data_IF_833224565601
#
_entry.id   IF_833224565601
#
_cell.length_a   1.000
_cell.length_b   1.000
_cell.length_c   1.000
_cell.angle_alpha   90.00
_cell.angle_beta   90.00
_cell.angle_gamma   90.00
#
_symmetry.space_group_name_H-M   'P 1'
#
loop_
_entity.id
_entity.type
_entity.pdbx_description
1 polymer ?
#
# COMPACT_ATOMS: atom_id res chain seq x y z
N UNK A 1 -10.80 -24.84 -7.50
CA UNK A 1 -9.83 -24.77 -7.97
C UNK A 1 -9.66 -23.18 -8.07
N UNK A 2 -9.05 -22.17 -7.39
CA UNK A 2 -8.99 -20.99 -7.89
C UNK A 2 -7.43 -20.56 -8.47
N UNK A 3 -7.81 -19.92 -9.54
CA UNK A 3 -6.55 -19.72 -10.28
C UNK A 3 -5.69 -18.75 -9.39
N UNK A 4 -4.28 -19.37 -9.54
CA UNK A 4 -3.02 -18.75 -8.48
C UNK A 4 -2.94 -17.44 -9.21
N UNK A 5 -3.52 -16.39 -8.02
CA UNK A 5 -3.07 -14.73 -8.82
C UNK A 5 -2.16 -14.81 -8.77
N UNK A 6 -1.50 -14.89 -10.27
CA UNK A 6 0.18 -13.82 -10.30
C UNK A 6 0.05 -12.61 -11.19
N UNK A 7 1.19 -12.06 -10.38
CA UNK A 7 1.02 -10.07 -10.54
C UNK A 7 1.29 -10.37 -12.33
N UNK A 8 0.94 -8.72 -12.57
CA UNK A 8 0.37 -8.60 -14.27
C UNK A 8 1.94 -8.29 -14.43
N UNK A 9 2.39 -8.54 -15.68
CA UNK A 9 3.94 -8.72 -16.63
C UNK A 9 4.54 -7.62 -17.30
N UNK A 10 3.91 -6.83 -17.08
CA UNK A 10 4.44 -5.31 -17.73
C UNK A 10 4.99 -4.74 -16.98
N UNK A 11 6.54 -4.11 -17.30
CA UNK A 11 7.52 -3.02 -16.76
C UNK A 11 6.75 -2.12 -17.23
N UNK A 12 6.50 -1.26 -16.19
CA UNK A 12 5.70 -0.20 -15.84
C UNK A 12 5.73 0.87 -15.26
N UNK A 13 6.01 2.00 -15.47
CA UNK A 13 6.19 3.39 -14.43
C UNK A 13 5.74 3.47 -13.68
N UNK A 14 5.51 3.25 -12.23
CA UNK A 14 4.74 3.17 -11.33
C UNK A 14 3.93 4.63 -10.90
N UNK A 15 4.62 5.67 -11.45
CA UNK A 15 4.11 7.22 -11.48
C UNK A 15 3.09 7.19 -12.58
N UNK A 16 2.90 6.50 -13.70
CA UNK A 16 2.05 6.69 -14.91
C UNK A 16 1.08 6.06 -14.30
N UNK A 17 1.21 5.01 -13.62
CA UNK A 17 0.19 3.74 -13.78
C UNK A 17 -1.80 4.64 -13.15
N UNK A 18 -1.13 5.08 -12.24
CA UNK A 18 -2.53 5.85 -11.79
C UNK A 18 -3.30 6.55 -12.52
N UNK A 19 -4.53 7.19 -12.99
CA UNK A 19 -4.81 8.04 -13.69
C UNK A 19 -5.35 8.61 -12.43
N UNK A 20 -5.50 10.13 -13.24
CA UNK A 20 -5.58 11.69 -12.24
C UNK A 20 -6.90 11.55 -11.87
N UNK A 21 -7.57 10.38 -10.71
CA UNK A 21 -9.03 10.40 -10.66
C UNK A 21 -9.16 11.04 -9.62
N UNK A 22 -8.25 11.79 -8.78
CA UNK A 22 -8.63 12.27 -7.72
C UNK A 22 -8.36 11.85 -5.72
N UNK A 23 -7.88 10.18 -6.03
CA UNK A 23 -7.84 9.95 -5.14
C UNK A 23 -6.54 9.46 -4.34
N UNK A 24 -6.42 9.88 -3.18
CA UNK A 24 -4.83 9.85 -2.39
C UNK A 24 -4.22 8.37 -3.12
N UNK A 25 -2.91 8.85 -3.04
CA UNK A 25 -2.37 7.78 -3.50
C UNK A 25 -1.43 7.14 -2.51
N UNK A 26 -1.54 6.35 -1.86
CA UNK A 26 -0.52 5.70 -0.76
C UNK A 26 0.16 4.36 -1.49
N UNK A 27 1.27 4.73 -1.27
CA UNK A 27 3.12 3.80 -1.67
C UNK A 27 3.36 3.35 -0.56
N UNK A 28 2.97 2.10 -0.43
CA UNK A 28 3.09 1.02 0.46
C UNK A 28 4.73 0.44 0.13
N UNK A 29 6.16 0.61 0.60
CA UNK A 29 7.00 0.23 0.67
C UNK A 29 7.22 -0.88 1.16
N UNK A 30 6.94 -1.56 1.12
CA UNK A 30 7.12 -3.47 1.98
C UNK A 30 8.79 -4.12 2.12
N UNK A 31 9.26 -3.10 1.30
CA UNK A 31 10.79 -3.49 1.72
C UNK A 31 10.85 -5.18 1.83
N UNK A 32 11.84 -6.00 2.77
CA UNK A 32 12.26 -7.18 2.24
C UNK A 32 11.39 -7.72 3.40
N UNK A 33 10.60 -8.81 2.54
CA UNK A 33 9.45 -9.82 3.34
C UNK A 33 10.27 -10.99 4.25
N UNK A 34 11.45 -10.70 4.68
CA UNK A 34 11.95 -11.71 6.03
C UNK A 34 12.11 -10.67 6.92
N UNK A 35 11.65 -9.27 6.91
CA UNK A 35 11.99 -8.32 8.02
C UNK A 35 11.15 -7.61 8.55
N UNK A 36 9.84 -7.59 7.39
CA UNK A 36 8.63 -6.70 7.25
C UNK A 36 7.03 -7.23 6.93
N UNK A 37 7.72 -8.90 7.22
CA UNK A 37 6.37 -9.09 6.67
C UNK A 37 4.85 -8.63 7.83
N UNK A 38 5.47 -9.26 9.06
CA UNK A 38 4.24 -8.98 9.86
C UNK A 38 4.17 -7.67 10.12
N UNK A 39 4.81 -6.60 10.01
CA UNK A 39 4.30 -5.26 9.70
C UNK A 39 3.30 -4.83 8.96
N UNK A 40 3.75 -5.50 7.69
CA UNK A 40 2.53 -5.53 6.47
C UNK A 40 1.27 -6.30 6.74
N UNK A 41 1.46 -7.38 7.39
CA UNK A 41 -0.07 -8.21 7.78
C UNK A 41 -0.69 -6.94 8.86
N UNK A 42 -0.34 -6.38 9.70
CA UNK A 42 -0.50 -5.72 11.09
C UNK A 42 -1.14 -4.52 10.26
N UNK A 43 -0.45 -3.43 9.29
CA UNK A 43 -0.77 -2.37 8.04
C UNK A 43 -2.28 -3.08 8.08
N UNK A 44 -2.18 -4.12 7.30
CA UNK A 44 -3.26 -4.39 6.35
C UNK A 44 -4.28 -4.60 7.39
N UNK A 45 -4.43 -5.35 8.35
CA UNK A 45 -5.43 -5.74 9.34
C UNK A 45 -5.91 -4.85 10.31
N UNK A 46 -4.92 -3.54 10.39
CA UNK A 46 -5.47 -2.27 10.80
C UNK A 46 -6.49 -1.69 9.77
N UNK A 47 -5.91 -1.46 8.26
CA UNK A 47 -6.63 -0.67 7.30
C UNK A 47 -8.26 -1.64 7.76
N UNK A 48 -8.73 -2.86 7.81
CA UNK A 48 -9.69 -3.56 8.16
C UNK A 48 -10.38 -2.96 9.00
N UNK A 49 -9.86 -2.21 10.34
CA UNK A 49 -10.32 -2.04 11.27
C UNK A 49 -11.36 -0.69 11.52
N UNK A 50 -12.52 -0.73 12.25
CA UNK A 50 -14.02 0.15 12.10
C UNK A 50 -12.85 1.30 12.40
N UNK A 51 -13.35 2.47 11.92
CA UNK A 51 -12.93 3.90 12.38
C UNK A 51 -11.29 3.91 11.85
N UNK A 52 -10.67 3.05 11.01
CA UNK A 52 -9.12 3.52 10.24
C UNK A 52 -9.97 4.79 8.99
N UNK A 53 -8.51 5.59 8.91
CA UNK A 53 -8.87 6.13 7.63
C UNK A 53 -9.29 5.66 6.23
N UNK A 54 -8.70 4.28 6.50
CA UNK A 54 -9.23 3.71 4.82
C UNK A 54 -10.55 3.04 5.09
N UNK A 55 -11.17 2.38 6.73
CA UNK A 55 -12.60 1.50 6.09
C UNK A 55 -13.48 2.60 6.75
N UNK A 56 -13.49 3.48 7.13
CA UNK A 56 -14.30 4.98 6.90
C UNK A 56 -15.12 5.79 5.31
N UNK A 57 -12.89 5.70 4.61
CA UNK A 57 -14.01 5.93 2.94
C UNK A 57 -14.23 4.65 2.13
N UNK A 58 -14.08 3.32 2.95
CA UNK A 58 -14.86 2.17 2.04
C UNK A 58 -15.88 2.53 0.96
N UNK A 59 -15.98 2.32 -0.21
CA UNK A 59 -17.09 2.24 -1.01
C UNK A 59 -18.72 1.11 -0.07
N UNK A 60 -20.22 1.25 -0.36
CA UNK A 60 -20.74 0.63 0.14
C UNK A 60 -20.83 -0.43 -1.01
N UNK A 61 -20.55 -0.06 -2.82
CA UNK A 61 -20.58 -1.44 -3.36
C UNK A 61 -19.23 -2.06 -3.67
N UNK A 62 -18.82 -2.73 -2.62
CA UNK A 62 -17.50 -3.83 -2.93
C UNK A 62 -18.39 -5.03 -3.11
N UNK A 63 -18.95 -5.16 -3.99
CA UNK A 63 -19.45 -6.66 -4.50
C UNK A 63 -18.68 -7.31 -5.76
N UNK A 64 -18.47 -6.07 -6.56
CA UNK A 64 -17.77 -6.55 -7.90
C UNK A 64 -16.38 -5.66 -8.34
N UNK A 65 -15.26 -5.61 -8.75
CA UNK A 65 -14.15 -4.75 -9.15
C UNK A 65 -14.36 -5.14 -10.66
N UNK A 66 -15.28 -4.45 -10.86
CA UNK A 66 -15.17 -4.02 -12.82
C UNK A 66 -13.59 -3.36 -13.01
N UNK A 67 -13.52 -4.09 -14.25
CA UNK A 67 -12.06 -3.49 -14.96
C UNK A 67 -12.03 -1.84 -15.18
N UNK A 68 -13.30 -1.04 -15.48
CA UNK A 68 -13.45 0.16 -14.94
C UNK A 68 -12.36 0.91 -13.75
N UNK A 69 -12.58 -0.04 -12.35
CA UNK A 69 -12.44 0.21 -11.20
C UNK A 69 -11.33 -0.36 -10.04
N UNK A 70 -10.46 -0.97 -11.36
CA UNK A 70 -9.13 -1.13 -10.81
C UNK A 70 -8.47 -0.57 -9.91
N UNK A 71 -8.53 0.63 -10.26
CA UNK A 71 -7.83 1.40 -9.39
C UNK A 71 -8.33 2.28 -7.77
N UNK A 72 -9.42 1.90 -7.99
CA UNK A 72 -10.15 2.43 -6.91
C UNK A 72 -11.31 1.07 -6.42
N UNK A 73 -10.68 -0.38 -6.02
CA UNK A 73 -11.63 -1.31 -5.79
C UNK A 73 -12.37 -1.16 -4.77
N UNK A 74 -12.40 -0.64 -3.45
CA UNK A 74 -12.76 -0.76 -2.22
C UNK A 74 -13.07 0.80 -1.58
N UNK A 75 -11.92 1.87 -2.16
CA UNK A 75 -12.21 3.24 -1.76
C UNK A 75 -12.17 3.79 -3.42
N UNK A 76 -12.99 4.98 -3.40
CA UNK A 76 -12.99 5.94 -4.37
C UNK A 76 -12.27 7.07 -3.59
N UNK A 77 -11.56 7.50 -2.35
CA UNK A 77 -11.01 8.45 -1.53
C UNK A 77 -9.51 8.21 -1.99
N UNK A 78 -8.79 6.75 -1.27
CA UNK A 78 -7.87 5.90 -1.56
C UNK A 78 -7.16 4.91 -2.69
N UNK A 79 -6.33 5.05 -3.05
CA UNK A 79 -5.78 4.23 -4.05
C UNK A 79 -3.90 3.43 -3.44
N UNK A 80 -4.00 2.53 -2.96
CA UNK A 80 -3.28 1.45 -2.42
C UNK A 80 -2.24 1.24 -3.61
N UNK A 81 -1.22 1.15 -3.47
CA UNK A 81 0.11 0.58 -4.36
C UNK A 81 1.13 -0.20 -3.31
N UNK A 82 1.15 -1.41 -3.69
CA UNK A 82 2.26 -1.70 -2.82
C UNK A 82 3.82 -2.28 -3.59
N UNK A 83 4.79 -1.96 -3.04
CA UNK A 83 6.01 -1.64 -3.74
C UNK A 83 6.68 -2.82 -2.50
N UNK A 84 7.13 -4.29 -3.44
CA UNK A 84 8.11 -5.04 -2.26
C UNK A 84 9.70 -4.83 -2.88
N UNK A 85 10.62 -4.87 -2.18
CA UNK A 85 12.30 -5.38 -2.54
C UNK A 85 12.60 -6.35 -2.45
N UNK A 86 11.87 -7.04 -3.38
CA UNK A 86 12.14 -8.62 -3.45
C UNK A 86 11.76 -8.90 -5.21
N UNK A 87 12.79 -9.89 -6.13
CA UNK A 87 12.19 -9.97 -7.24
C UNK A 87 11.12 -10.51 -7.79
N UNK A 88 10.47 -10.21 -8.20
CA UNK A 88 8.60 -10.63 -8.78
C UNK A 88 8.36 -12.44 -8.86
N UNK A 89 9.45 -13.20 -9.32
CA UNK A 89 9.31 -14.67 -9.27
C UNK A 89 9.47 -15.03 -8.03
N UNK A 90 9.37 -14.02 -6.57
CA UNK A 90 9.72 -15.03 -5.08
C UNK A 90 8.37 -14.38 -4.65
N UNK A 91 7.63 -13.03 -5.18
CA UNK A 91 6.32 -12.54 -4.57
C UNK A 91 4.66 -13.25 -4.61
N UNK A 92 4.25 -14.16 -3.97
CA UNK A 92 3.36 -14.85 -3.96
C UNK A 92 1.78 -14.07 -3.61
N UNK A 93 0.98 -13.24 -4.26
CA UNK A 93 0.41 -12.26 -4.00
C UNK A 93 -0.89 -12.51 -2.84
N UNK A 94 -1.02 -14.10 -3.03
CA UNK A 94 -1.81 -14.74 -2.18
C UNK A 94 -1.40 -15.17 -0.95
N UNK A 95 -0.28 -15.56 -0.60
CA UNK A 95 0.39 -15.20 0.31
C UNK A 95 1.30 -14.29 1.31
N UNK A 96 1.76 -13.08 0.22
CA UNK A 96 2.83 -12.36 1.19
C UNK A 96 2.09 -10.71 1.26
N UNK A 97 0.73 -11.09 0.61
CA UNK A 97 0.24 -9.77 0.54
C UNK A 97 -1.51 -9.73 1.35
N UNK A 98 -1.30 -8.72 2.42
CA UNK A 98 -2.77 -8.90 3.37
C UNK A 98 -4.29 -8.30 2.07
N UNK A 99 -4.86 -8.96 3.05
CA UNK A 99 -6.26 -9.10 1.52
C UNK A 99 -6.69 -8.11 1.50
N UNK A 100 -6.78 -6.77 1.96
CA UNK A 100 -7.08 -5.40 1.74
C UNK A 100 -6.54 -5.02 -0.01
N UNK A 101 -4.81 -4.80 0.52
CA UNK A 101 -4.02 -4.78 -0.24
C UNK A 101 -4.12 -5.56 -1.43
N UNK A 102 -4.36 -7.01 -1.57
CA UNK A 102 -5.01 -7.99 -2.63
C UNK A 102 -5.48 -7.98 -3.45
N UNK A 103 -6.39 -6.87 -2.96
CA UNK A 103 -7.56 -6.10 -3.65
C UNK A 103 -6.86 -5.29 -4.88
N UNK A 104 -6.06 -4.62 -4.80
CA UNK A 104 -5.49 -3.59 -5.51
C UNK A 104 -4.14 -4.24 -6.44
N UNK A 105 -4.55 -5.62 -6.94
CA UNK A 105 -3.89 -6.54 -7.48
C UNK A 105 -3.03 -5.86 -9.21
N UNK A 106 -3.53 -4.83 -9.50
CA UNK A 106 -2.58 -3.68 -10.59
C UNK A 106 -1.81 -3.11 -9.89
N UNK A 107 -2.12 -3.14 -8.61
CA UNK A 107 -1.22 -2.10 -8.10
C UNK A 107 -0.13 -2.53 -6.68
N UNK A 108 0.26 -3.74 -7.27
CA UNK A 108 1.29 -4.72 -6.38
C UNK A 108 2.53 -4.84 -7.85
N UNK A 109 3.61 -4.31 -7.11
CA UNK A 109 4.85 -3.87 -8.05
C UNK A 109 5.95 -4.90 -6.93
N UNK A 110 7.01 -5.18 -8.00
CA UNK A 110 8.70 -5.53 -7.51
C UNK A 110 9.42 -4.32 -7.85
N UNK A 111 10.43 -4.11 -7.13
CA UNK A 111 11.13 -3.24 -7.54
C UNK A 111 12.98 -4.49 -7.66
N UNK A 112 12.92 -4.63 -8.52
CA UNK A 112 13.45 -6.11 -9.09
C UNK A 112 14.47 -5.63 -10.48
N UNK A 113 14.12 -3.72 -10.81
CA UNK A 113 14.49 -3.44 -12.09
C UNK A 113 16.14 -2.77 -11.59
N UNK A 114 17.11 -2.87 -12.20
CA UNK A 114 18.09 -2.09 -11.73
C UNK A 114 18.30 -0.80 -12.78
N UNK A 115 18.67 0.02 -11.85
CA UNK A 115 18.63 1.51 -12.49
C UNK A 115 20.48 1.67 -12.25
N UNK A 116 20.48 2.85 -13.19
CA UNK A 116 22.16 3.42 -13.23
C UNK A 116 22.34 4.48 -12.05
N UNK A 117 21.36 5.30 -12.14
CA UNK A 117 21.37 6.56 -11.21
C UNK A 117 21.31 5.77 -9.31
N UNK A 118 21.32 4.87 -9.57
CA UNK A 118 21.18 4.39 -8.08
C UNK A 118 22.17 3.03 -7.71
N UNK A 119 22.89 2.69 -8.64
CA UNK A 119 24.00 1.48 -9.00
C UNK A 119 24.39 0.54 -8.02
N UNK A 120 24.13 0.91 -6.90
CA UNK A 120 24.33 0.12 -5.59
C UNK A 120 23.39 -0.51 -4.45
N UNK A 121 22.27 0.00 -5.38
CA UNK A 121 20.85 -0.25 -4.94
C UNK A 121 20.47 -1.65 -5.59
N UNK A 122 19.57 -2.44 -4.28
CA UNK A 122 19.10 -4.08 -4.64
C UNK A 122 17.76 -3.37 -5.20
N UNK A 123 16.98 -2.69 -4.52
CA UNK A 123 15.54 -2.05 -4.50
C UNK A 123 15.70 -0.77 -5.50
N UNK A 124 16.05 -0.20 -6.47
CA UNK A 124 15.86 0.78 -7.32
C UNK A 124 15.25 2.13 -6.82
N UNK A 125 14.22 1.53 -6.85
CA UNK A 125 12.64 2.72 -6.28
C UNK A 125 12.88 3.06 -4.95
N UNK A 126 12.88 1.82 -3.82
CA UNK A 126 13.22 2.58 -2.39
C UNK A 126 13.99 3.55 -2.41
N UNK A 127 15.28 2.84 -3.23
CA UNK A 127 17.05 4.19 -3.11
C UNK A 127 16.56 5.35 -3.34
N UNK A 128 15.61 5.45 -4.63
CA UNK A 128 15.70 6.37 -5.47
C UNK A 128 14.53 7.60 -4.27
N UNK A 129 13.64 6.81 -3.60
CA UNK A 129 12.43 7.52 -2.77
C UNK A 129 13.07 8.01 -1.51
N UNK A 130 14.27 7.66 -0.99
CA UNK A 130 14.77 7.67 0.32
C UNK A 130 14.36 7.16 1.27
N UNK A 131 13.89 5.69 0.78
CA UNK A 131 13.54 4.97 1.52
C UNK A 131 14.60 4.04 2.13
N UNK A 132 14.53 3.19 3.66
CA UNK A 132 15.39 2.13 3.78
C UNK A 132 14.79 0.65 2.90
N UNK A 133 15.64 0.05 2.00
CA UNK A 133 15.15 -1.11 1.37
C UNK A 133 14.85 -1.99 1.97
N UNK A 134 15.63 -2.33 3.31
CA UNK A 134 14.91 -3.43 4.24
C UNK A 134 13.70 -2.82 4.84
N UNK A 135 14.10 -1.99 5.41
CA UNK A 135 12.15 -1.32 5.98
C UNK A 135 11.08 -0.82 5.68
N UNK A 136 11.48 -0.16 4.42
CA UNK A 136 10.38 -0.07 3.26
C UNK A 136 9.60 1.32 4.55
N UNK A 137 8.71 2.02 4.03
CA UNK A 137 7.78 3.41 4.21
C UNK A 137 6.53 2.98 4.00
N UNK A 138 5.74 3.91 4.38
CA UNK A 138 4.30 4.36 3.42
C UNK A 138 4.28 6.32 2.97
N UNK A 139 3.75 6.04 2.08
CA UNK A 139 3.93 7.82 1.30
C UNK A 139 2.25 7.88 0.63
N UNK A 140 1.43 8.92 1.37
CA UNK A 140 0.21 9.48 1.10
C UNK A 140 0.43 10.27 -0.09
N UNK A 141 0.35 10.40 -1.36
CA UNK A 141 -0.10 11.48 -2.62
C UNK A 141 1.38 11.38 -4.15
N UNK A 142 1.09 12.00 -5.01
CA UNK A 142 1.60 12.55 -6.00
C UNK A 142 2.59 13.80 -5.82
N UNK A 143 2.74 14.37 -4.62
CA UNK A 143 3.72 15.26 -4.08
C UNK A 143 3.98 14.61 -2.85
N UNK A 144 4.18 15.23 -2.03
CA UNK A 144 4.92 14.08 -0.88
C UNK A 144 4.21 15.11 0.74
N UNK A 145 3.30 14.28 0.89
CA UNK A 145 2.44 14.51 1.88
C UNK A 145 2.68 14.18 3.33
N UNK A 146 3.42 13.18 3.66
CA UNK A 146 3.99 12.24 4.41
C UNK A 146 4.69 11.00 4.42
N UNK A 147 5.89 10.81 5.24
CA UNK A 147 6.62 9.46 5.18
C UNK A 147 6.22 9.42 6.47
N UNK A 148 5.67 7.69 6.59
CA UNK A 148 5.54 6.87 7.85
C UNK A 148 5.94 5.31 7.85
N UNK A 149 7.40 5.27 8.61
CA UNK A 149 7.23 3.89 8.72
C UNK A 149 6.76 2.84 8.71
N UNK A 150 6.58 1.76 8.15
CA UNK A 150 6.16 0.87 8.10
C UNK A 150 6.72 -0.55 9.46
N UNK A 151 5.80 -0.16 10.52
CA UNK A 151 6.19 -0.98 11.85
C UNK A 151 4.85 -1.90 12.04
N UNK A 152 5.33 -3.12 13.40
CA UNK A 152 4.94 -3.90 13.97
C UNK A 152 3.19 -3.14 14.39
N UNK A 153 2.30 -3.67 14.60
CA UNK A 153 1.13 -3.03 15.28
C UNK A 153 0.84 -1.99 14.19
N UNK A 154 -0.18 -0.99 15.35
CA UNK A 154 -0.68 -0.16 15.02
C UNK A 154 -0.30 1.10 14.65
N UNK A 155 1.00 1.12 14.81
CA UNK A 155 1.41 2.52 14.87
C UNK A 155 1.52 3.08 13.49
N UNK A 156 1.87 2.03 12.52
CA UNK A 156 1.48 2.74 10.74
C UNK A 156 0.25 3.56 10.95
N UNK A 157 -0.70 2.81 10.90
CA UNK A 157 -2.19 3.44 10.89
C UNK A 157 -2.38 4.13 11.54
N UNK A 158 -2.25 4.12 13.01
CA UNK A 158 -2.40 5.44 13.96
C UNK A 158 -1.77 6.47 13.59
N UNK A 159 -0.34 6.62 12.84
CA UNK A 159 0.04 7.98 12.61
C UNK A 159 -0.78 8.61 11.02
N UNK A 160 -1.08 7.44 10.57
CA UNK A 160 -1.88 7.69 9.25
C UNK A 160 -3.61 8.69 9.52
N UNK A 161 -4.11 7.64 10.71
CA UNK A 161 -5.67 8.08 11.06
C UNK A 161 -5.22 9.77 11.83
N UNK A 162 -4.28 9.98 12.02
CA UNK A 162 -3.81 11.70 12.54
C UNK A 162 -3.30 12.28 11.51
N UNK A 163 -2.90 11.93 10.69
CA UNK A 163 -2.49 12.84 9.39
C UNK A 163 -3.60 13.16 8.47
N UNK A 164 -4.78 12.18 8.40
CA UNK A 164 -5.86 12.26 7.81
C UNK A 164 -6.83 13.04 8.06
N UNK A 165 -7.32 12.85 9.82
CA UNK A 165 -8.15 13.40 10.97
C UNK A 165 -8.27 15.44 10.79
N UNK A 166 -7.06 15.61 10.25
CA UNK A 166 -6.78 16.74 10.42
C UNK A 166 -7.45 17.50 9.18
N UNK A 167 -7.64 16.78 7.93
CA UNK A 167 -8.58 17.42 7.07
C UNK A 167 -9.70 16.56 6.50
N UNK A 168 -9.22 15.43 6.98
CA UNK A 168 -10.25 14.79 6.62
C UNK A 168 -12.09 14.83 7.01
N UNK A 169 -13.47 14.33 6.51
CA UNK A 169 -14.91 15.14 7.24
C UNK A 169 -14.93 13.68 8.29
N UNK A 170 -14.72 12.69 8.01
CA UNK A 170 -15.34 11.49 8.65
C UNK A 170 -14.49 11.68 9.84
N UNK A 171 -14.78 11.21 10.91
CA UNK A 171 -14.08 10.93 12.65
C UNK A 171 -13.04 9.60 12.27
N UNK A 172 -11.92 9.89 12.39
CA UNK A 172 -10.89 9.00 12.16
C UNK A 172 -10.11 8.34 13.61
N UNK A 173 -9.99 6.83 13.82
CA UNK A 173 -8.99 6.69 15.05
C UNK A 173 -10.17 6.73 16.16
N UNK A 174 -10.98 5.56 15.99
CA UNK A 174 -11.91 5.50 17.63
C UNK A 174 -11.01 4.66 18.36
N UNK A 175 -10.52 5.60 19.19
CA UNK A 175 -9.81 4.73 20.81
C UNK A 175 -11.14 4.01 20.83
N UNK A 176 -10.39 2.93 21.57
CA UNK A 176 -11.52 1.87 22.62
C UNK A 176 -11.36 2.64 24.02
N UNK A 177 -11.45 3.67 24.75
CA UNK A 177 -11.70 4.20 25.77
C UNK A 177 -12.19 2.43 26.28
N UNK A 178 -11.04 2.20 27.39
CA UNK A 178 -11.19 0.88 28.26
C UNK A 178 -12.01 1.24 29.15
N UNK A 179 -13.50 0.54 29.61
CA UNK A 179 -14.11 0.86 30.14
C UNK A 179 -13.82 -0.52 30.95
#
# INVERSE_FOLDING_TARGET
MSPGLSMPTSSTWMEQEIPMNGSYRIYVFAGEQAVTRKALYDFGANLDKKGSFYSSYRRPDNTSISYHKRHNPESLFYTLCTVFASKRADIEVSQDVPATLARYRDHIFADDIWDQRVPNATAATHAKMGLDQNKGGVRPDGYVGIVVSLVEGSGTVDTLNEYFAAFCTKKLGELRGQL
#
